data_IF_849540669125
#
_entry.id   IF_849540669125
#
_cell.length_a   1.000
_cell.length_b   1.000
_cell.length_c   1.000
_cell.angle_alpha   90.00
_cell.angle_beta   90.00
_cell.angle_gamma   90.00
#
_symmetry.space_group_name_H-M   'P 1'
#
loop_
_entity.id
_entity.type
_entity.pdbx_description
1 polymer ?
#
# COMPACT_ATOMS: atom_id res chain seq x y z
N UNK A 1 18.61 8.12 -10.36
CA UNK A 1 19.28 7.86 -9.11
C UNK A 1 18.74 8.71 -8.11
N UNK A 2 18.68 10.05 -7.51
CA UNK A 2 17.69 10.33 -6.79
C UNK A 2 16.43 10.23 -6.28
N UNK A 3 15.93 9.36 -7.27
CA UNK A 3 14.27 8.73 -6.80
C UNK A 3 14.41 7.44 -5.97
N UNK A 4 15.61 7.12 -6.61
CA UNK A 4 16.17 5.56 -6.17
C UNK A 4 16.58 5.54 -4.37
N UNK A 5 17.38 6.76 -4.22
CA UNK A 5 17.60 7.10 -3.05
C UNK A 5 16.48 7.37 -2.27
N UNK A 6 15.74 7.76 -2.29
CA UNK A 6 14.05 8.76 -2.19
C UNK A 6 13.65 6.91 -2.02
N UNK A 7 13.15 6.08 -2.66
CA UNK A 7 12.85 4.69 -2.29
C UNK A 7 13.32 4.03 -1.34
N UNK A 8 14.42 4.23 -1.06
CA UNK A 8 14.96 3.41 0.22
C UNK A 8 14.24 3.98 1.63
N UNK A 9 13.62 5.46 1.80
CA UNK A 9 12.73 5.45 2.82
C UNK A 9 12.05 4.60 2.93
N UNK A 10 11.53 3.28 2.33
CA UNK A 10 10.76 2.01 2.56
C UNK A 10 11.79 1.16 3.86
N UNK A 11 12.77 1.63 4.27
CA UNK A 11 13.95 0.97 4.82
C UNK A 11 13.58 1.15 6.62
N UNK A 12 12.94 2.71 6.37
CA UNK A 12 12.92 3.20 7.69
C UNK A 12 11.84 2.49 8.46
N UNK A 13 10.76 1.88 8.24
CA UNK A 13 9.29 1.53 8.87
C UNK A 13 9.79 0.10 9.11
N UNK A 14 10.63 -0.92 8.03
CA UNK A 14 11.17 -1.93 8.23
C UNK A 14 12.05 -1.97 9.49
N UNK A 15 13.22 -1.41 9.31
CA UNK A 15 14.24 -0.97 10.51
C UNK A 15 13.57 -1.10 12.49
N UNK A 16 12.56 -0.14 12.11
CA UNK A 16 11.62 0.56 13.31
C UNK A 16 11.01 -1.42 13.80
N UNK A 17 10.22 -1.90 12.81
CA UNK A 17 9.89 -3.05 12.73
C UNK A 17 10.17 -4.40 13.47
N UNK A 18 11.39 -3.86 12.48
CA UNK A 18 12.23 -4.85 12.59
C UNK A 18 12.87 -4.92 14.35
N UNK A 19 13.26 -4.00 15.11
CA UNK A 19 13.93 -4.05 16.30
C UNK A 19 12.43 -4.39 17.05
N UNK A 20 11.39 -3.96 16.69
CA UNK A 20 9.80 -4.62 17.71
C UNK A 20 9.72 -5.35 17.01
N UNK A 21 9.68 -6.64 16.47
CA UNK A 21 9.48 -7.65 16.27
C UNK A 21 8.91 -8.77 16.96
N UNK A 22 9.43 -8.87 18.41
CA UNK A 22 9.40 -9.60 19.55
C UNK A 22 7.84 -9.16 20.26
N UNK A 23 7.38 -7.55 19.96
CA UNK A 23 6.02 -7.44 20.74
C UNK A 23 5.03 -6.57 19.83
N UNK A 24 5.43 -6.90 18.52
CA UNK A 24 4.67 -6.53 17.83
C UNK A 24 3.15 -7.51 17.69
N UNK A 25 2.10 -6.69 18.08
CA UNK A 25 0.83 -7.45 18.15
C UNK A 25 0.49 -8.62 17.06
N UNK A 26 0.10 -9.34 16.80
CA UNK A 26 -0.59 -10.71 15.46
C UNK A 26 -0.85 -9.81 14.77
N UNK A 27 -1.67 -9.06 14.73
CA UNK A 27 -2.66 -8.58 14.02
C UNK A 27 -2.07 -7.31 12.88
N UNK A 28 -0.86 -6.82 12.87
CA UNK A 28 -0.02 -6.33 12.32
C UNK A 28 1.17 -6.19 11.09
N UNK A 29 0.89 -7.93 10.77
CA UNK A 29 1.83 -8.85 10.33
C UNK A 29 1.56 -8.78 8.88
N UNK A 30 0.40 -8.80 8.60
CA UNK A 30 0.11 -8.71 7.07
C UNK A 30 0.98 -7.01 6.41
N UNK A 31 0.63 -6.24 7.64
CA UNK A 31 0.84 -5.36 7.23
C UNK A 31 3.19 -4.73 6.65
N UNK A 32 3.42 -5.93 7.77
CA UNK A 32 4.73 -5.55 8.26
C UNK A 32 5.38 -6.55 6.94
N UNK A 33 4.56 -7.49 6.35
CA UNK A 33 5.20 -8.59 5.26
C UNK A 33 4.94 -7.58 3.74
N UNK A 34 4.12 -6.81 3.58
CA UNK A 34 3.93 -5.84 2.89
C UNK A 34 4.55 -5.27 2.38
N UNK A 35 5.37 -4.80 3.32
CA UNK A 35 6.47 -3.84 3.34
C UNK A 35 7.67 -4.00 2.83
N UNK A 36 8.22 -5.45 3.58
CA UNK A 36 8.69 -6.42 3.13
C UNK A 36 8.74 -6.71 1.56
N UNK A 37 7.43 -7.15 1.12
CA UNK A 37 7.10 -7.60 -0.13
C UNK A 37 7.84 -6.19 -1.48
N UNK A 38 7.16 -4.84 -0.41
CA UNK A 38 7.52 -3.71 -1.58
C UNK A 38 9.39 -3.79 -1.07
N UNK A 39 10.08 -3.89 -0.54
CA UNK A 39 11.57 -3.69 -0.66
C UNK A 39 12.28 -4.41 -1.61
N UNK A 40 11.13 -5.77 -1.31
CA UNK A 40 11.95 -7.02 -2.21
C UNK A 40 11.64 -7.13 -3.99
N UNK A 41 10.63 -6.29 -4.31
CA UNK A 41 10.30 -5.80 -5.24
C UNK A 41 10.91 -4.28 -6.11
N UNK A 42 11.27 -4.12 -5.10
CA UNK A 42 12.18 -2.42 -5.38
C UNK A 42 13.47 -3.04 -5.98
N UNK A 43 13.87 -3.80 -5.07
CA UNK A 43 15.33 -4.64 -5.53
C UNK A 43 15.08 -5.51 -6.74
N UNK A 44 14.58 -6.04 -7.13
CA UNK A 44 14.11 -7.23 -8.06
C UNK A 44 13.82 -6.33 -9.45
N UNK A 45 13.00 -5.10 -8.92
CA UNK A 45 12.83 -4.22 -10.21
C UNK A 45 14.31 -3.20 -10.75
N UNK A 46 14.68 -3.12 -9.39
CA UNK A 46 16.52 -2.32 -9.81
C UNK A 46 17.45 -3.06 -10.46
N UNK A 47 17.15 -4.30 -10.41
CA UNK A 47 18.16 -5.40 -10.88
C UNK A 47 18.04 -5.55 -12.20
N UNK A 48 16.40 -5.80 -12.60
CA UNK A 48 15.60 -5.80 -14.05
C UNK A 48 16.26 -5.01 -15.05
N UNK A 49 15.56 -3.56 -14.08
CA UNK A 49 16.49 -2.37 -15.11
C UNK A 49 17.54 -2.47 -15.29
N UNK A 50 18.38 -2.65 -14.60
CA UNK A 50 20.16 -2.65 -15.46
C UNK A 50 20.52 -3.67 -16.44
N UNK A 51 20.06 -4.68 -16.28
CA UNK A 51 19.63 -5.68 -17.24
C UNK A 51 18.53 -5.50 -18.38
N UNK A 52 18.27 -4.29 -18.56
CA UNK A 52 17.34 -3.88 -19.89
C UNK A 52 15.87 -4.93 -19.66
N UNK A 53 15.82 -5.30 -18.72
CA UNK A 53 14.55 -5.80 -18.77
C UNK A 53 13.57 -5.55 -18.31
N UNK A 54 12.03 -5.63 -18.60
CA UNK A 54 11.49 -5.02 -18.20
C UNK A 54 10.62 -5.36 -17.24
N UNK A 55 10.58 -4.89 -15.87
CA UNK A 55 10.33 -4.94 -14.67
C UNK A 55 8.53 -4.77 -14.22
N UNK A 56 7.70 -4.64 -15.09
CA UNK A 56 6.50 -4.95 -15.41
C UNK A 56 5.49 -6.30 -14.67
N UNK A 57 6.34 -7.46 -14.94
CA UNK A 57 5.70 -8.49 -14.19
C UNK A 57 5.98 -8.40 -12.60
N UNK A 58 7.46 -8.08 -12.00
CA UNK A 58 7.24 -8.58 -11.24
C UNK A 58 6.65 -7.15 -10.46
N UNK A 59 6.53 -6.12 -10.58
CA UNK A 59 5.63 -5.09 -10.30
C UNK A 59 3.96 -5.20 -10.02
N UNK A 60 3.52 -6.02 -11.41
CA UNK A 60 2.23 -5.89 -11.43
C UNK A 60 1.44 -7.36 -10.76
N UNK A 61 2.54 -8.49 -10.50
CA UNK A 61 2.48 -9.37 -9.13
C UNK A 61 2.51 -8.85 -7.53
N UNK A 62 3.34 -7.65 -7.26
CA UNK A 62 3.32 -7.41 -6.06
C UNK A 62 1.79 -6.52 -5.84
N UNK A 63 1.65 -5.66 -7.04
CA UNK A 63 0.20 -4.76 -6.34
C UNK A 63 -0.45 -5.59 -5.99
N UNK A 64 -0.69 -7.27 -6.69
CA UNK A 64 -1.64 -8.37 -6.07
C UNK A 64 -1.65 -8.56 -4.85
N UNK A 65 -0.35 -8.71 -4.28
CA UNK A 65 0.14 -9.19 -3.39
C UNK A 65 0.02 -8.39 -2.01
N UNK A 66 0.01 -6.93 -2.34
CA UNK A 66 -0.28 -5.62 -1.49
C UNK A 66 -1.97 -5.67 -1.61
N UNK A 67 -2.68 -5.74 -2.37
CA UNK A 67 -4.28 -5.82 -2.10
C UNK A 67 -4.70 -6.91 -1.18
N UNK A 68 -3.87 -8.58 -1.45
CA UNK A 68 -4.22 -9.30 -0.48
C UNK A 68 -4.14 -8.68 0.94
N UNK A 69 -3.05 -8.85 1.09
CA UNK A 69 -2.41 -8.58 2.24
C UNK A 69 -3.22 -7.41 3.19
N UNK A 70 -3.29 -5.83 2.10
CA UNK A 70 -3.68 -4.86 3.00
C UNK A 70 -5.52 -5.35 3.37
N UNK A 71 -6.31 -5.89 2.39
CA UNK A 71 -7.67 -6.43 2.57
C UNK A 71 -7.73 -7.28 4.03
N UNK A 72 -6.85 -8.34 3.96
CA UNK A 72 -6.47 -8.84 5.33
C UNK A 72 -6.36 -8.24 6.46
N UNK A 73 -5.40 -7.28 6.66
CA UNK A 73 -5.04 -6.23 7.53
C UNK A 73 -6.33 -5.84 7.99
N UNK A 74 -7.32 -5.46 7.33
CA UNK A 74 -8.24 -4.63 7.45
C UNK A 74 -9.12 -5.79 8.17
N UNK A 75 -9.11 -6.90 7.50
CA UNK A 75 -10.25 -7.73 8.65
C UNK A 75 -9.68 -8.00 9.61
N UNK A 76 -8.43 -8.26 10.03
CA UNK A 76 -7.70 -9.14 11.17
C UNK A 76 -8.22 -7.71 12.02
N UNK A 77 -8.15 -6.49 11.58
CA UNK A 77 -8.83 -5.15 12.97
C UNK A 77 -10.02 -5.65 13.16
N UNK A 78 -11.02 -6.31 12.56
CA UNK A 78 -12.21 -6.37 12.99
C UNK A 78 -13.51 -6.11 12.15
N UNK A 79 -13.16 -4.69 11.39
CA UNK A 79 -14.09 -4.15 10.35
C UNK A 79 -14.56 -5.22 9.43
N UNK A 80 -13.97 -6.11 8.84
CA UNK A 80 -14.69 -7.22 7.67
C UNK A 80 -14.89 -8.43 8.68
N UNK A 81 -14.26 -8.91 9.79
CA UNK A 81 -14.97 -9.70 10.28
C UNK A 81 -16.30 -10.31 10.76
N UNK A 82 -16.95 -9.10 10.91
CA UNK A 82 -18.60 -9.22 11.19
C UNK A 82 -19.04 -9.73 9.84
N UNK A 83 -18.62 -9.05 8.80
CA UNK A 83 -19.14 -9.05 7.64
C UNK A 83 -19.12 -9.88 6.25
N UNK A 84 -18.86 -11.17 7.19
CA UNK A 84 -17.74 -12.40 6.19
C UNK A 84 -18.17 -11.72 4.02
N UNK A 85 -19.24 -11.73 3.78
CA UNK A 85 -19.93 -11.65 2.44
C UNK A 85 -19.23 -10.39 2.01
N UNK A 86 -18.80 -9.08 2.55
CA UNK A 86 -18.36 -8.08 2.06
C UNK A 86 -16.52 -8.14 1.78
N UNK A 87 -15.82 -9.14 2.91
CA UNK A 87 -14.56 -9.49 2.72
C UNK A 87 -14.31 -10.37 1.68
N UNK A 88 -15.07 -11.55 1.63
CA UNK A 88 -15.05 -12.25 0.45
C UNK A 88 -15.31 -11.89 -1.06
N UNK A 89 -16.22 -10.63 -0.99
CA UNK A 89 -16.62 -9.85 -2.15
C UNK A 89 -15.14 -8.76 -2.42
N UNK A 90 -14.49 -8.03 -1.64
CA UNK A 90 -13.80 -7.21 -1.48
C UNK A 90 -12.21 -8.08 -2.00
N UNK A 91 -12.05 -9.17 -1.27
CA UNK A 91 -10.88 -10.19 -1.86
C UNK A 91 -10.95 -10.48 -3.16
N UNK A 92 -12.33 -10.99 -3.58
CA UNK A 92 -12.29 -12.12 -4.62
C UNK A 92 -12.25 -11.27 -6.22
N UNK A 93 -13.18 -10.31 -6.07
CA UNK A 93 -13.73 -9.54 -7.35
C UNK A 93 -12.87 -8.68 -8.28
N UNK A 94 -11.37 -8.00 -7.54
CA UNK A 94 -9.97 -7.18 -7.62
C UNK A 94 -9.40 -8.45 -8.32
N UNK A 95 -9.24 -9.63 -7.48
CA UNK A 95 -8.17 -10.66 -7.61
C UNK A 95 -8.81 -11.21 -9.49
N UNK A 96 -10.40 -11.64 -9.63
CA UNK A 96 -10.97 -11.57 -10.78
C UNK A 96 -10.54 -11.13 -11.99
N UNK A 97 -10.36 -9.41 -11.82
CA UNK A 97 -9.93 -8.84 -12.12
C UNK A 97 -8.67 -8.32 -12.81
N UNK A 98 -7.93 -8.17 -11.70
CA UNK A 98 -6.38 -8.75 -12.11
C UNK A 98 -6.16 -10.06 -13.07
N UNK A 99 -6.70 -11.09 -12.57
CA UNK A 99 -6.32 -12.34 -13.83
C UNK A 99 -6.28 -11.88 -15.30
N UNK A 100 -8.17 -11.58 -15.39
CA UNK A 100 -8.63 -10.92 -16.63
C UNK A 100 -7.70 -9.79 -17.60
N UNK A 101 -7.20 -9.17 -16.71
CA UNK A 101 -6.28 -7.98 -17.74
C UNK A 101 -5.16 -9.03 -17.78
N UNK A 102 -4.67 -9.33 -16.38
CA UNK A 102 -2.91 -9.76 -16.40
C UNK A 102 -2.78 -11.36 -17.85
N UNK A 103 -3.82 -11.78 -17.62
CA UNK A 103 -3.88 -13.24 -18.08
C UNK A 103 -4.26 -13.73 -19.10
N UNK A 104 -5.95 -13.07 -19.10
CA UNK A 104 -6.67 -13.04 -20.21
C UNK A 104 -6.36 -12.22 -21.40
N UNK A 105 -5.99 -11.19 -21.09
CA UNK A 105 -5.34 -9.92 -22.55
C UNK A 105 -4.33 -9.94 -22.25
N UNK A 106 -3.33 -11.12 -21.77
CA UNK A 106 -2.02 -11.30 -21.94
C UNK A 106 -1.02 -9.75 -21.62
N UNK A 107 -1.78 -9.08 -20.73
CA UNK A 107 -0.57 -7.20 -20.45
C UNK A 107 0.12 -7.58 -19.04
N UNK A 108 0.50 -8.78 -18.61
CA UNK A 108 1.00 -8.97 -17.70
C UNK A 108 2.56 -8.07 -17.71
N UNK A 109 3.32 -8.26 -18.89
CA UNK A 109 4.54 -7.26 -19.18
C UNK A 109 4.10 -5.85 -19.54
N UNK A 110 3.06 -5.25 -19.24
CA UNK A 110 2.95 -3.99 -19.66
C UNK A 110 2.09 -3.29 -18.17
N UNK A 111 2.66 -2.16 -17.92
CA UNK A 111 1.43 -1.31 -16.73
C UNK A 111 0.49 -1.11 -17.43
N UNK A 112 -0.52 -1.94 -16.13
CA UNK A 112 -2.22 -2.28 -16.48
C UNK A 112 -2.85 -0.73 -15.44
N UNK A 113 -3.41 0.36 -15.81
CA UNK A 113 -3.99 1.20 -14.83
C UNK A 113 -5.20 0.98 -13.98
N UNK A 114 -5.95 -0.14 -14.62
CA UNK A 114 -7.18 0.04 -14.35
C UNK A 114 -7.05 -1.27 -13.06
N UNK A 115 -6.45 -2.05 -13.09
CA UNK A 115 -6.84 -2.89 -11.56
C UNK A 115 -5.77 -1.75 -10.55
N UNK A 116 -4.51 -0.92 -10.71
CA UNK A 116 -3.99 -0.16 -10.14
C UNK A 116 -5.10 1.06 -9.35
N UNK A 117 -6.09 1.75 -9.88
CA UNK A 117 -6.84 2.57 -9.75
C UNK A 117 -8.10 2.58 -9.14
N UNK A 118 -8.47 0.63 -9.40
CA UNK A 118 -9.35 0.16 -8.81
C UNK A 118 -9.30 -0.07 -7.09
N UNK A 119 -7.68 -0.83 -6.77
CA UNK A 119 -7.38 -1.46 -5.66
C UNK A 119 -6.88 -0.28 -4.38
N UNK A 120 -6.26 0.98 -5.66
CA UNK A 120 -5.89 2.17 -4.67
C UNK A 120 -7.47 2.66 -4.40
N UNK A 121 -8.20 3.00 -4.51
CA UNK A 121 -9.51 3.66 -4.60
C UNK A 121 -10.17 2.40 -3.32
N UNK A 122 -10.39 1.32 -3.52
CA UNK A 122 -10.93 -0.08 -2.69
C UNK A 122 -10.44 0.47 -1.71
N UNK A 123 -8.83 0.67 -1.32
CA UNK A 123 -7.90 0.73 0.12
C UNK A 123 -8.54 2.38 0.52
N UNK A 124 -8.10 3.05 -0.27
CA UNK A 124 -9.11 4.54 0.27
C UNK A 124 -10.08 4.42 0.72
N UNK A 125 -11.00 4.04 0.48
CA UNK A 125 -12.27 3.69 1.26
C UNK A 125 -12.50 3.04 2.44
N UNK A 126 -11.46 1.81 2.50
CA UNK A 126 -11.50 1.05 3.52
C UNK A 126 -11.00 1.73 4.42
N UNK A 127 -10.22 2.73 4.09
CA UNK A 127 -9.41 3.38 5.18
C UNK A 127 -9.65 4.38 5.90
N UNK A 128 -10.62 4.94 4.64
CA UNK A 128 -12.10 6.28 5.86
C UNK A 128 -12.49 5.67 6.35
N UNK A 129 -13.58 4.39 6.32
CA UNK A 129 -14.27 4.23 7.01
C UNK A 129 -13.97 3.35 8.35
N UNK A 130 -12.68 2.75 8.14
CA UNK A 130 -11.85 2.77 9.78
C UNK A 130 -11.76 3.53 10.14
N UNK A 131 -10.81 5.17 9.98
CA UNK A 131 -10.46 6.26 10.89
C UNK A 131 -12.25 6.20 11.40
N UNK A 132 -13.38 6.73 10.26
CA UNK A 132 -14.70 7.09 10.69
C UNK A 132 -15.02 6.43 12.05
N UNK A 133 -15.16 4.58 11.76
CA UNK A 133 -15.46 4.02 12.92
C UNK A 133 -15.05 4.39 14.40
N UNK A 134 -13.45 4.34 14.07
CA UNK A 134 -12.05 5.03 15.38
C UNK A 134 -12.43 6.03 15.65
N UNK A 135 -12.83 7.12 15.36
CA UNK A 135 -13.10 8.22 15.32
C UNK A 135 -14.70 8.51 16.36
N UNK A 136 -15.44 7.77 15.88
CA UNK A 136 -17.12 7.38 16.72
C UNK A 136 -17.07 6.85 17.99
N UNK A 137 -15.54 5.93 17.90
CA UNK A 137 -15.57 4.94 19.10
C UNK A 137 -14.69 4.98 20.29
N UNK A 138 -13.68 5.56 19.66
CA UNK A 138 -12.19 5.98 20.46
C UNK A 138 -12.42 7.44 20.69
N UNK A 139 -12.72 7.72 22.47
CA UNK A 139 -12.26 9.63 22.18
C UNK A 139 -10.94 10.19 23.13
N UNK A 140 -10.09 9.01 23.18
CA UNK A 140 -8.73 9.25 23.41
C UNK A 140 -7.63 8.82 22.68
N UNK A 141 -7.11 10.17 22.46
CA UNK A 141 -5.59 10.38 21.28
C UNK A 141 -5.73 9.23 20.12
N UNK A 142 -6.17 9.64 18.96
CA UNK A 142 -6.56 9.53 17.81
C UNK A 142 -5.26 9.07 17.23
N UNK A 143 -4.39 10.20 17.32
CA UNK A 143 -2.79 10.45 16.81
C UNK A 143 -1.93 9.45 17.10
N UNK A 144 -2.46 8.76 18.43
CA UNK A 144 -1.34 7.83 19.06
C UNK A 144 -2.30 6.45 18.73
N UNK A 145 -2.89 6.22 17.95
CA UNK A 145 -3.78 4.67 17.34
C UNK A 145 -2.68 4.41 16.33
N UNK A 146 -1.78 3.28 16.30
CA UNK A 146 -1.35 3.22 14.77
C UNK A 146 -2.43 2.45 13.82
N UNK A 147 -3.29 2.21 14.20
CA UNK A 147 -4.86 1.86 13.04
C UNK A 147 -5.08 3.17 12.10
N UNK A 148 -5.09 4.44 12.81
CA UNK A 148 -5.54 5.65 12.14
C UNK A 148 -4.38 6.32 11.49
N UNK A 149 -3.00 6.40 12.08
CA UNK A 149 -1.30 6.49 11.32
C UNK A 149 -1.45 6.06 10.45
N UNK A 150 -1.65 4.32 10.09
CA UNK A 150 -1.51 3.77 8.85
C UNK A 150 -2.83 4.04 7.86
N UNK A 151 -4.01 4.15 8.36
CA UNK A 151 -4.62 4.24 7.81
C UNK A 151 -4.25 6.55 6.71
N UNK A 152 -4.54 6.97 7.55
CA UNK A 152 -3.82 8.05 6.84
C UNK A 152 -3.01 8.45 5.62
N UNK A 153 -1.38 7.21 6.02
CA UNK A 153 -0.83 7.22 5.01
C UNK A 153 -1.13 6.19 4.14
N UNK A 154 -2.26 4.93 3.93
CA UNK A 154 -2.69 4.82 3.04
C UNK A 154 -3.43 5.22 1.72
N UNK A 155 -4.25 6.75 2.61
CA UNK A 155 -5.22 7.67 2.09
C UNK A 155 -4.29 8.58 1.03
N UNK A 156 -3.11 8.62 1.86
CA UNK A 156 -2.03 9.98 1.10
C UNK A 156 -1.23 9.04 -0.07
N UNK A 157 -1.07 8.04 0.18
CA UNK A 157 0.06 7.19 -0.93
C UNK A 157 -1.32 6.92 -2.12
N UNK A 158 -2.55 6.01 -1.66
CA UNK A 158 -3.72 5.78 -2.77
C UNK A 158 -4.08 6.25 -3.52
N UNK A 159 -4.85 7.73 -2.86
CA UNK A 159 -5.33 8.96 -3.56
C UNK A 159 -4.16 9.25 -4.44
N UNK A 160 -3.19 9.83 -3.55
CA UNK A 160 -1.67 10.28 -4.98
C UNK A 160 -1.41 9.29 -5.98
N UNK A 161 -1.83 7.72 -5.70
CA UNK A 161 -1.33 6.71 -7.09
C UNK A 161 -2.49 6.52 -8.15
N UNK A 162 -3.87 7.02 -7.90
CA UNK A 162 -4.71 7.57 -9.01
C UNK A 162 -4.59 9.05 -9.62
N UNK A 163 -4.03 9.80 -8.95
CA UNK A 163 -2.95 11.03 -9.91
C UNK A 163 -2.07 10.64 -10.67
N UNK A 164 -1.11 9.79 -10.31
CA UNK A 164 -0.02 9.22 -10.41
C UNK A 164 -0.47 8.23 -11.75
N UNK A 165 -1.52 7.61 -11.93
CA UNK A 165 -1.90 6.21 -12.70
C UNK A 165 -2.28 7.00 -14.11
N UNK A 166 -3.32 8.36 -13.21
CA UNK A 166 -4.28 9.22 -14.52
C UNK A 166 -3.07 9.70 -15.43
N UNK A 167 -1.84 10.81 -14.65
CA UNK A 167 -1.01 11.38 -15.40
C UNK A 167 -0.27 10.92 -16.13
N UNK A 168 0.30 9.27 -15.93
CA UNK A 168 1.19 8.71 -16.54
C UNK A 168 0.71 8.35 -17.86
N UNK A 169 -0.79 7.87 -17.63
CA UNK A 169 -1.41 7.49 -18.98
C UNK A 169 -1.84 8.67 -19.94
N UNK A 170 -1.86 9.83 -19.28
CA UNK A 170 -2.11 10.87 -20.44
C UNK A 170 -0.78 11.04 -21.05
N UNK A 171 0.64 11.13 -20.35
CA UNK A 171 1.84 11.15 -20.96
C UNK A 171 2.20 10.27 -21.76
N UNK A 172 1.71 8.66 -22.34
CA UNK A 172 1.16 7.75 -22.96
C UNK A 172 0.84 7.85 -23.82
N UNK A 173 -0.62 8.55 -24.02
CA UNK A 173 -1.35 8.74 -25.49
C UNK A 173 -1.10 10.28 -25.83
N UNK A 174 -0.83 11.34 -25.26
CA UNK A 174 -0.18 12.97 -25.81
C UNK A 174 1.17 13.23 -24.95
N UNK A 175 1.40 13.94 -25.81
CA UNK A 175 3.21 14.78 -25.80
C UNK A 175 3.17 14.60 -23.97
N UNK A 176 4.09 14.54 -23.23
CA UNK A 176 3.95 14.78 -21.77
C UNK A 176 4.30 16.05 -21.76
N UNK A 177 3.17 17.22 -20.92
CA UNK A 177 3.32 18.38 -20.36
C UNK A 177 4.02 18.33 -19.49
N UNK A 178 4.49 19.61 -18.93
CA UNK A 178 5.35 19.96 -17.62
C UNK A 178 4.48 19.72 -16.40
N UNK A 179 3.36 19.60 -16.49
CA UNK A 179 1.96 19.08 -15.54
C UNK A 179 2.34 18.01 -15.04
N UNK A 180 2.26 17.12 -16.10
CA UNK A 180 1.89 15.68 -16.11
C UNK A 180 3.67 15.16 -15.79
N UNK A 181 4.55 15.61 -16.10
CA UNK A 181 6.15 15.11 -15.02
C UNK A 181 6.12 15.72 -13.69
N UNK A 182 5.63 16.49 -13.49
CA UNK A 182 5.80 17.06 -12.07
C UNK A 182 4.99 16.20 -11.51
N UNK A 183 3.87 15.79 -11.84
CA UNK A 183 3.37 14.53 -10.90
C UNK A 183 4.10 13.36 -10.80
N UNK A 184 4.45 12.72 -12.16
CA UNK A 184 4.46 11.97 -11.99
C UNK A 184 5.82 11.77 -10.80
N UNK A 185 6.81 12.72 -11.00
CA UNK A 185 7.86 12.88 -10.03
C UNK A 185 8.20 12.63 -8.67
N UNK A 186 7.01 13.77 -8.39
CA UNK A 186 6.24 13.69 -6.81
C UNK A 186 5.61 12.52 -6.21
N UNK A 187 5.67 11.20 -6.72
CA UNK A 187 5.05 10.43 -6.41
C UNK A 187 5.98 9.36 -6.11
N UNK A 188 7.54 10.11 -5.52
CA UNK A 188 8.85 9.65 -5.24
C UNK A 188 8.81 10.11 -4.10
N UNK A 189 8.71 11.33 -3.65
CA UNK A 189 8.09 11.84 -2.43
C UNK A 189 7.11 11.76 -1.71
N UNK A 190 5.83 11.23 -2.35
CA UNK A 190 4.76 11.14 -1.67
C UNK A 190 4.59 9.49 -0.96
N UNK A 191 5.90 8.88 -1.37
CA UNK A 191 6.31 7.44 -1.10
C UNK A 191 7.04 7.49 -0.03
N UNK A 192 8.25 8.46 0.04
CA UNK A 192 8.60 8.52 1.34
C UNK A 192 8.43 8.94 2.37
N UNK A 193 6.98 10.19 1.87
CA UNK A 193 6.35 10.45 3.25
C UNK A 193 5.72 9.58 3.90
N UNK A 194 4.26 8.64 3.09
CA UNK A 194 4.25 7.42 3.55
C UNK A 194 4.85 6.93 4.12
N UNK A 195 6.32 6.48 4.07
CA UNK A 195 7.11 5.06 4.74
C UNK A 195 7.39 6.03 5.95
N UNK A 196 7.92 7.52 5.98
CA UNK A 196 7.90 8.31 7.68
C UNK A 196 6.82 7.55 8.19
N UNK A 197 5.44 8.20 7.58
CA UNK A 197 4.11 8.24 8.27
C UNK A 197 4.17 6.05 9.00
N UNK A 198 4.56 5.43 8.31
CA UNK A 198 4.56 3.89 8.80
C UNK A 198 6.04 3.61 9.47
N UNK A 199 6.80 4.44 9.81
CA UNK A 199 7.54 4.31 10.45
C UNK A 199 6.78 5.13 12.02
N UNK A 200 6.75 6.00 12.10
CA UNK A 200 5.73 6.61 12.78
C UNK A 200 4.92 5.58 13.69
N UNK A 201 3.86 5.00 12.78
CA UNK A 201 2.86 3.72 13.39
C UNK A 201 3.43 2.91 14.24
N UNK A 202 4.71 2.22 13.35
CA UNK A 202 5.06 1.56 14.09
C UNK A 202 5.56 1.24 15.38
N UNK A 203 5.98 2.78 15.81
CA UNK A 203 6.47 3.42 17.03
C UNK A 203 5.40 3.42 18.14
N UNK A 204 3.90 3.26 17.82
CA UNK A 204 3.33 3.02 18.54
C UNK A 204 2.38 1.80 18.32
N UNK A 205 2.66 1.02 17.86
CA UNK A 205 2.22 -0.62 18.26
C UNK A 205 2.04 -0.52 18.83
N UNK A 206 1.50 -1.38 20.10
CA UNK A 206 1.08 -1.53 21.44
C UNK A 206 1.83 -2.93 21.79
N UNK A 207 2.21 -3.13 22.38
CA UNK A 207 3.00 -4.63 22.88
C UNK A 207 1.62 -5.99 23.22
N UNK A 208 2.51 -6.67 22.77
CA UNK A 208 1.21 -8.14 23.11
C UNK A 208 0.81 -8.34 24.13
N UNK A 209 1.52 -7.87 25.18
CA UNK A 209 1.42 -8.06 26.60
C UNK A 209 -0.18 -7.21 27.41
N UNK A 210 0.03 -5.43 26.57
CA UNK A 210 -1.13 -4.92 27.11
C UNK A 210 -2.22 -5.09 26.45
N UNK A 211 -2.41 -5.91 24.98
CA UNK A 211 -3.59 -5.75 24.27
C UNK A 211 -4.44 -6.82 24.76
N UNK A 212 -4.24 -7.60 25.70
CA UNK A 212 -5.15 -8.70 26.58
C UNK A 212 -5.65 -8.07 27.94
N UNK A 213 -5.14 -6.72 28.31
CA UNK A 213 -5.91 -6.09 29.06
C UNK A 213 -6.61 -4.97 28.82
N UNK A 214 -6.90 -5.04 27.48
CA UNK A 214 -8.25 -4.16 27.46
C UNK A 214 -9.10 -5.15 26.47
#
# INVERSE_FOLDING_TARGET
MVTFVISQSILIPIIVGLFRLRIIWPGYWPFFIDLIAGIATEIISFIMIQHHSSNAVPTNIFVLVEWLLVVYQFHLWGFLKKRKNIFLLLWSIPVLIWIIENLVFKRITTFSPYFRILYAFLITLMSITEINFKIINDDRNLFRNPRFIICIGFILFYVYQILYEWAYQLSVFQEPTGFTNTIISLFAYMNALTNIIFGIAFLFVPAQKEYKME
#
